data_IF_087493496363
#
_entry.id   IF_087493496363
#
_cell.length_a   1.000
_cell.length_b   1.000
_cell.length_c   1.000
_cell.angle_alpha   90.00
_cell.angle_beta   90.00
_cell.angle_gamma   90.00
#
_symmetry.space_group_name_H-M   'P 1'
#
loop_
_entity.id
_entity.type
_entity.pdbx_description
1 polymer ?
#
# COMPACT_ATOMS: atom_id res chain seq x y z
N UNK A 1 -15.13 22.29 17.45
CA UNK A 1 -14.22 21.65 18.46
C UNK A 1 -13.35 21.15 17.54
N UNK A 2 -11.68 21.20 17.66
CA UNK A 2 -11.03 20.14 16.71
C UNK A 2 -10.75 19.20 17.25
N UNK A 3 -11.09 18.37 16.65
CA UNK A 3 -11.14 16.78 16.80
C UNK A 3 -10.24 15.91 15.68
N UNK A 4 -9.27 15.62 16.41
CA UNK A 4 -8.35 14.57 15.73
C UNK A 4 -8.89 13.20 15.66
N UNK A 5 -8.82 12.69 14.23
CA UNK A 5 -9.28 10.99 14.37
C UNK A 5 -8.48 10.22 13.08
N UNK A 6 -8.45 9.18 13.11
CA UNK A 6 -7.81 8.21 11.86
C UNK A 6 -9.04 7.23 11.85
N UNK A 7 -9.35 7.38 10.35
CA UNK A 7 -10.01 6.07 9.60
C UNK A 7 -8.75 5.09 8.96
N UNK A 8 -9.52 3.98 8.58
CA UNK A 8 -8.96 3.27 7.81
C UNK A 8 -9.58 3.49 6.40
N UNK A 9 -8.99 3.39 5.43
CA UNK A 9 -9.23 3.59 3.70
C UNK A 9 -8.94 2.27 3.39
N UNK A 10 -10.20 2.04 2.97
CA UNK A 10 -10.14 0.73 1.49
C UNK A 10 -10.63 1.30 0.30
N UNK A 11 -9.63 0.67 -1.11
CA UNK A 11 -9.03 0.52 -2.01
C UNK A 11 -8.49 1.75 -2.97
N UNK A 12 -7.19 1.85 -1.80
CA UNK A 12 -6.50 2.59 -2.00
C UNK A 12 -5.22 1.32 -2.54
N UNK A 13 -5.06 1.47 -3.99
CA UNK A 13 -3.89 0.69 -4.82
C UNK A 13 -2.28 1.30 -5.46
N UNK A 14 -2.31 2.45 -4.96
CA UNK A 14 -1.12 3.31 -5.43
C UNK A 14 -1.23 4.63 -4.46
N UNK A 15 0.44 5.19 -4.08
CA UNK A 15 0.87 6.60 -3.86
C UNK A 15 -0.01 7.52 -4.44
N UNK A 16 -0.22 7.62 -5.81
CA UNK A 16 -1.20 8.69 -6.98
C UNK A 16 -2.84 8.60 -5.87
N UNK A 17 -3.06 7.26 -5.19
CA UNK A 17 -4.38 7.27 -5.03
C UNK A 17 -4.65 7.84 -2.92
N UNK A 18 -3.25 7.60 -2.69
CA UNK A 18 -3.20 8.33 -1.67
C UNK A 18 -3.33 9.90 -1.68
N UNK A 19 -2.54 10.16 -2.68
CA UNK A 19 -1.97 11.85 -2.68
C UNK A 19 -3.30 12.45 -3.17
N UNK A 20 -4.95 11.74 -3.87
CA UNK A 20 -6.16 11.74 -4.29
C UNK A 20 -7.01 12.31 -3.06
N UNK A 21 -6.53 11.47 -2.11
CA UNK A 21 -7.70 11.18 -1.05
C UNK A 21 -7.07 12.38 0.00
N UNK A 22 -5.70 12.96 0.23
CA UNK A 22 -5.06 13.67 0.73
C UNK A 22 -5.92 15.04 -0.19
N UNK A 23 -5.82 15.56 -1.02
CA UNK A 23 -6.00 16.35 -1.74
C UNK A 23 -7.86 16.64 -1.57
N UNK A 24 -8.56 15.61 -1.68
CA UNK A 24 -10.10 15.54 -1.19
C UNK A 24 -9.88 16.10 0.17
N UNK A 25 -9.76 15.02 1.24
CA UNK A 25 -9.78 15.35 2.63
C UNK A 25 -9.66 16.57 3.11
N UNK A 26 -8.42 17.18 2.53
CA UNK A 26 -8.06 19.04 2.74
C UNK A 26 -9.00 19.61 2.17
N UNK A 27 -9.70 19.59 1.15
CA UNK A 27 -10.56 20.66 -0.02
C UNK A 27 -11.64 20.25 1.04
N UNK A 28 -12.32 19.81 1.85
CA UNK A 28 -13.29 19.65 2.79
C UNK A 28 -13.83 20.68 3.67
N UNK A 29 -15.35 21.31 3.78
CA UNK A 29 -15.20 22.74 4.60
C UNK A 29 -14.59 21.72 6.48
N UNK A 30 -14.51 22.27 7.25
CA UNK A 30 -13.77 22.16 8.49
C UNK A 30 -12.61 21.07 8.35
N UNK A 31 -12.21 20.73 7.73
CA UNK A 31 -11.07 20.27 7.97
C UNK A 31 -9.95 21.16 7.72
N UNK A 32 -9.20 21.16 8.99
CA UNK A 32 -8.06 21.77 9.18
C UNK A 32 -6.65 20.83 8.74
N UNK A 33 -6.68 19.88 8.40
CA UNK A 33 -5.51 19.05 8.17
C UNK A 33 -5.78 17.65 8.08
N UNK A 34 -5.29 17.44 6.89
CA UNK A 34 -5.26 15.41 6.71
C UNK A 34 -4.47 15.04 6.09
N UNK A 35 -3.62 13.71 6.64
CA UNK A 35 -2.61 13.49 6.21
C UNK A 35 -3.10 11.82 6.15
N UNK A 36 -2.57 11.61 4.76
CA UNK A 36 -2.80 10.05 4.18
C UNK A 36 -1.63 9.45 4.43
N UNK A 37 -1.76 8.08 5.08
CA UNK A 37 -0.90 6.65 5.52
C UNK A 37 -1.49 5.73 4.78
N UNK A 38 -0.38 5.60 3.03
CA UNK A 38 -0.29 4.60 1.82
C UNK A 38 -0.39 3.25 2.73
N UNK A 39 0.72 3.19 3.72
CA UNK A 39 1.27 1.97 4.10
C UNK A 39 0.76 1.10 4.91
N UNK A 40 -0.18 2.10 5.68
CA UNK A 40 -1.02 1.52 6.60
C UNK A 40 -2.76 1.64 6.19
N UNK A 41 -2.86 2.68 4.95
CA UNK A 41 -3.88 2.49 4.26
C UNK A 41 -4.69 3.20 5.48
N UNK A 42 -4.68 4.30 6.07
CA UNK A 42 -5.26 5.20 7.28
C UNK A 42 -4.94 6.69 6.81
N UNK A 43 -6.26 7.49 6.90
CA UNK A 43 -6.24 9.04 7.20
C UNK A 43 -6.48 9.62 8.92
N UNK A 44 -5.19 10.01 8.94
CA UNK A 44 -4.65 10.87 10.20
C UNK A 44 -6.21 12.34 9.58
N UNK A 45 -7.11 13.05 10.30
CA UNK A 45 -7.87 13.78 9.89
C UNK A 45 -7.98 15.21 11.27
N UNK A 46 -7.91 16.49 11.44
CA UNK A 46 -8.02 17.28 12.20
C UNK A 46 -9.01 17.99 11.60
N UNK A 47 -10.01 17.84 12.02
CA UNK A 47 -11.20 18.57 11.55
C UNK A 47 -12.16 19.53 12.91
N UNK A 48 -12.90 20.31 12.48
CA UNK A 48 -13.89 21.25 13.07
C UNK A 48 -15.01 20.30 13.43
N UNK A 49 -15.57 19.41 14.55
CA UNK A 49 -16.69 18.45 14.70
C UNK A 49 -17.97 19.86 14.53
N UNK A 50 -18.20 20.60 14.56
CA UNK A 50 -19.42 21.37 14.36
C UNK A 50 -19.44 22.04 12.75
N UNK A 51 -18.30 21.72 12.24
CA UNK A 51 -18.74 22.28 10.73
C UNK A 51 -18.64 21.12 9.59
N UNK A 52 -17.78 19.88 10.14
CA UNK A 52 -17.48 18.56 9.49
C UNK A 52 -17.67 17.04 10.03
N UNK A 53 -18.30 16.43 9.72
CA UNK A 53 -18.68 15.21 10.00
C UNK A 53 -18.10 13.80 9.72
N UNK A 54 -18.09 12.60 10.53
CA UNK A 54 -17.60 11.62 10.19
C UNK A 54 -17.99 11.24 8.80
N UNK A 55 -19.53 11.30 8.43
CA UNK A 55 -20.41 10.72 7.27
C UNK A 55 -19.85 12.02 6.17
N UNK A 56 -19.49 12.85 6.29
CA UNK A 56 -19.19 14.11 5.32
C UNK A 56 -17.61 13.67 4.57
N UNK A 57 -16.87 13.11 5.12
CA UNK A 57 -15.69 12.80 5.64
C UNK A 57 -15.66 11.40 4.55
N UNK A 58 -16.22 10.32 5.12
CA UNK A 58 -17.15 9.34 4.42
C UNK A 58 -17.43 9.72 2.90
N UNK A 59 -18.59 10.32 2.34
CA UNK A 59 -18.65 10.68 1.34
C UNK A 59 -17.98 11.39 0.31
N UNK A 60 -16.93 12.30 1.06
CA UNK A 60 -16.06 12.66 0.15
C UNK A 60 -15.43 12.02 -0.72
N UNK A 61 -14.61 10.71 0.33
CA UNK A 61 -13.77 9.61 -0.18
C UNK A 61 -14.75 9.13 -0.77
N UNK A 62 -15.57 8.11 -0.82
CA UNK A 62 -16.79 7.62 -1.37
C UNK A 62 -16.90 8.12 -3.14
N UNK A 63 -16.61 9.99 -3.37
CA UNK A 63 -16.76 10.23 -4.74
C UNK A 63 -15.89 10.36 -5.40
N UNK A 64 -14.62 10.28 -4.73
CA UNK A 64 -13.15 9.81 -5.01
C UNK A 64 -12.87 9.05 -5.60
N UNK A 65 -13.96 7.26 -5.44
CA UNK A 65 -13.94 6.34 -5.49
C UNK A 65 -13.12 5.23 -4.77
N UNK A 66 -13.11 5.88 -3.48
CA UNK A 66 -12.58 4.73 -2.50
C UNK A 66 -13.32 4.76 -1.44
N UNK A 67 -13.06 4.28 0.06
CA UNK A 67 -14.03 3.98 0.85
C UNK A 67 -13.18 4.60 2.68
N UNK A 68 -14.19 4.73 3.06
CA UNK A 68 -13.71 5.36 4.55
C UNK A 68 -14.37 4.56 5.30
N UNK A 69 -13.69 3.80 6.23
CA UNK A 69 -14.27 2.94 7.63
C UNK A 69 -14.24 4.60 9.01
N UNK A 70 -15.35 4.28 9.48
CA UNK A 70 -15.48 5.61 10.35
C UNK A 70 -15.76 5.07 11.83
N UNK A 71 -16.32 3.77 12.27
CA UNK A 71 -16.23 2.82 13.20
C UNK A 71 -15.29 2.91 13.50
N UNK A 72 -15.13 3.53 14.95
CA UNK A 72 -13.76 2.86 15.83
C UNK A 72 -13.66 2.02 16.59
N UNK A 73 -14.21 0.89 16.68
CA UNK A 73 -14.21 -0.38 17.34
C UNK A 73 -13.04 -0.93 17.46
N UNK A 74 -12.97 -2.00 18.18
CA UNK A 74 -12.40 -3.13 17.97
C UNK A 74 -12.23 -3.42 16.52
N UNK A 75 -13.44 -4.05 16.23
CA UNK A 75 -13.40 -4.58 15.14
C UNK A 75 -12.93 -4.35 13.61
N UNK A 76 -12.93 -3.31 13.62
CA UNK A 76 -12.15 -2.14 12.58
C UNK A 76 -11.43 -2.89 12.30
N UNK A 77 -10.19 -2.95 12.71
CA UNK A 77 -8.72 -3.78 12.76
C UNK A 77 -8.65 -5.33 12.16
N UNK A 78 -9.95 -6.07 12.58
CA UNK A 78 -9.60 -7.15 12.12
C UNK A 78 -10.58 -7.03 11.18
N UNK A 79 -11.44 -6.90 10.41
CA UNK A 79 -12.33 -5.88 9.28
C UNK A 79 -11.05 -5.54 7.99
N UNK A 80 -10.71 -4.66 8.48
CA UNK A 80 -9.11 -4.30 7.39
C UNK A 80 -8.56 -5.38 7.49
N UNK A 81 -7.79 -6.28 8.15
CA UNK A 81 -6.86 -7.30 8.02
C UNK A 81 -7.68 -8.03 7.60
N UNK A 82 -8.52 -9.11 7.45
CA UNK A 82 -9.21 -9.58 6.55
C UNK A 82 -9.21 -8.99 4.77
N UNK A 83 -9.76 -7.77 4.87
CA UNK A 83 -9.67 -6.87 3.43
C UNK A 83 -8.42 -7.02 3.26
N UNK A 84 -6.96 -6.62 4.01
CA UNK A 84 -5.79 -6.85 3.46
C UNK A 84 -5.35 -8.55 2.83
N UNK A 85 -5.95 -9.24 3.31
CA UNK A 85 -5.49 -10.65 3.26
C UNK A 85 -6.69 -11.22 2.28
N UNK A 86 -7.99 -10.56 1.59
CA UNK A 86 -8.11 -11.05 0.50
C UNK A 86 -7.22 -10.26 -0.67
N UNK A 87 -7.38 -8.97 -0.49
CA UNK A 87 -6.64 -8.37 -1.41
C UNK A 87 -5.09 -8.87 -1.67
N UNK A 88 -4.62 -9.35 -0.90
CA UNK A 88 -3.50 -10.32 -1.47
C UNK A 88 -3.98 -11.24 -1.99
N UNK A 89 -4.15 -11.92 -1.62
CA UNK A 89 -4.48 -13.41 -2.40
C UNK A 89 -5.81 -13.31 -3.91
N UNK A 90 -6.24 -12.49 -3.87
CA UNK A 90 -6.86 -11.91 -5.07
C UNK A 90 -5.70 -12.11 -6.17
N UNK A 91 -4.75 -10.96 -5.38
CA UNK A 91 -3.57 -10.33 -6.10
C UNK A 91 -2.63 -11.87 -6.38
N UNK A 92 -2.44 -12.76 -5.66
CA UNK A 92 -1.40 -13.90 -5.94
C UNK A 92 -2.22 -14.52 -6.88
N UNK A 93 -3.47 -14.70 -6.81
CA UNK A 93 -3.86 -15.77 -7.89
C UNK A 93 -4.45 -14.58 -9.20
N UNK A 94 -4.32 -13.89 -9.43
CA UNK A 94 -4.34 -12.80 -10.46
C UNK A 94 -2.65 -12.99 -10.97
N UNK A 95 -1.76 -12.79 -10.23
CA UNK A 95 0.12 -13.25 -10.69
C UNK A 95 0.35 -14.02 -11.53
N UNK A 96 -0.40 -15.33 -10.57
CA UNK A 96 0.25 -16.71 -10.87
C UNK A 96 -0.68 -16.88 -12.50
N UNK A 97 -2.10 -16.26 -12.31
CA UNK A 97 -3.03 -16.81 -13.47
C UNK A 97 -2.11 -15.80 -15.35
N UNK A 98 -1.73 -14.59 -14.59
CA UNK A 98 -1.15 -13.80 -15.89
C UNK A 98 0.34 -14.00 -16.18
N UNK A 99 0.67 -14.92 -15.46
CA UNK A 99 2.06 -15.58 -15.16
C UNK A 99 2.41 -16.66 -16.26
N UNK A 100 1.36 -17.49 -15.44
CA UNK A 100 1.13 -18.80 -16.20
C UNK A 100 0.74 -19.00 -17.61
N UNK A 101 0.00 -17.88 -18.27
CA UNK A 101 -0.42 -17.45 -19.57
C UNK A 101 0.43 -16.05 -20.93
N UNK A 102 1.54 -15.56 -20.08
CA UNK A 102 2.11 -14.51 -20.57
C UNK A 102 3.58 -15.34 -21.19
N UNK A 103 3.91 -16.62 -20.41
CA UNK A 103 5.00 -17.43 -20.68
C UNK A 103 4.77 -17.83 -21.50
N UNK A 104 3.99 -18.74 -21.67
CA UNK A 104 3.50 -19.41 -22.83
C UNK A 104 3.29 -18.41 -24.04
N UNK A 105 2.73 -17.90 -24.16
CA UNK A 105 2.02 -16.52 -25.25
C UNK A 105 4.04 -15.83 -25.58
N UNK A 106 4.58 -15.57 -24.60
CA UNK A 106 5.82 -15.38 -25.07
C UNK A 106 6.86 -16.47 -26.09
N UNK A 107 6.49 -17.84 -25.51
CA UNK A 107 7.50 -18.56 -25.86
C UNK A 107 7.04 -19.09 -27.40
N UNK A 108 5.60 -19.53 -27.61
CA UNK A 108 5.39 -19.51 -28.78
C UNK A 108 5.34 -18.33 -29.80
N UNK A 109 5.23 -17.39 -29.62
CA UNK A 109 5.81 -16.04 -30.12
C UNK A 109 6.62 -15.91 -30.74
N UNK A 110 7.99 -16.38 -29.93
CA UNK A 110 9.40 -16.41 -30.11
C UNK A 110 9.75 -18.13 -31.07
N UNK A 111 9.05 -18.62 -31.04
CA UNK A 111 9.61 -19.98 -31.79
C UNK A 111 8.68 -20.12 -32.83
N UNK A 112 7.48 -19.85 -32.55
CA UNK A 112 6.40 -20.57 -33.72
C UNK A 112 5.43 -19.48 -34.08
N UNK A 113 6.27 -18.30 -34.59
CA UNK A 113 5.61 -16.92 -35.20
C UNK A 113 4.96 -17.26 -36.28
N UNK A 114 5.84 -18.16 -37.43
CA UNK A 114 5.15 -18.92 -38.41
C UNK A 114 3.86 -19.18 -38.64
N UNK A 115 3.45 -20.43 -37.57
CA UNK A 115 2.56 -21.33 -37.54
C UNK A 115 1.33 -20.51 -37.58
N UNK A 116 0.14 -20.23 -38.52
CA UNK A 116 -1.31 -19.35 -38.42
C UNK A 116 -1.82 -20.21 -37.10
N UNK A 117 -2.13 -21.12 -36.91
CA UNK A 117 -2.89 -21.64 -35.44
C UNK A 117 -2.32 -20.71 -34.65
N UNK A 118 -0.54 -20.64 -34.52
CA UNK A 118 -0.46 -20.73 -32.78
C UNK A 118 -0.57 -19.14 -32.65
N UNK A 119 -1.05 -18.13 -33.95
CA UNK A 119 -1.27 -16.47 -33.83
C UNK A 119 -2.36 -16.64 -33.74
N UNK A 120 -3.55 -17.83 -34.16
CA UNK A 120 -4.52 -17.56 -32.85
C UNK A 120 -4.48 -17.82 -31.59
N UNK A 121 -3.72 -18.67 -31.08
CA UNK A 121 -4.07 -19.19 -29.71
C UNK A 121 -3.31 -18.47 -29.15
N UNK A 122 -2.21 -17.71 -29.07
CA UNK A 122 -1.49 -16.53 -28.64
C UNK A 122 -2.42 -15.22 -28.69
N UNK A 123 -3.48 -14.69 -29.63
CA UNK A 123 -4.16 -13.79 -29.58
C UNK A 123 -4.96 -14.59 -28.48
N UNK A 124 -5.70 -15.69 -28.00
CA UNK A 124 -6.51 -16.02 -27.08
C UNK A 124 -6.11 -16.14 -25.49
N UNK A 125 -4.88 -16.53 -25.97
CA UNK A 125 -4.47 -16.58 -24.55
C UNK A 125 -3.89 -15.00 -24.03
N UNK A 126 -3.16 -14.02 -24.69
CA UNK A 126 -3.31 -12.45 -24.39
C UNK A 126 -4.08 -12.21 -24.25
N UNK A 127 -5.66 -11.94 -24.51
CA UNK A 127 -6.81 -11.65 -24.08
C UNK A 127 -7.34 -11.80 -22.77
N UNK A 128 -6.87 -13.16 -22.61
CA UNK A 128 -7.27 -13.22 -20.99
C UNK A 128 -6.32 -12.61 -19.85
N UNK A 129 -5.02 -12.36 -20.69
CA UNK A 129 -3.93 -11.51 -19.73
C UNK A 129 -4.18 -10.10 -19.70
N UNK A 130 -4.82 -9.62 -20.86
CA UNK A 130 -4.92 -8.10 -21.24
C UNK A 130 -6.55 -7.99 -20.59
N UNK A 131 -7.12 -8.38 -21.16
CA UNK A 131 -8.77 -7.80 -20.51
C UNK A 131 -9.30 -8.54 -19.42
N UNK A 132 -8.62 -9.64 -18.90
CA UNK A 132 -9.19 -10.70 -17.87
C UNK A 132 -8.04 -10.19 -16.68
N UNK A 133 -6.79 -10.53 -16.34
CA UNK A 133 -6.03 -10.00 -15.59
C UNK A 133 -5.45 -8.59 -15.94
N UNK A 134 -5.64 -7.83 -16.49
CA UNK A 134 -5.28 -6.60 -16.92
C UNK A 134 -6.46 -5.52 -16.68
N UNK A 135 -8.10 -5.71 -16.17
CA UNK A 135 -8.77 -5.10 -15.86
C UNK A 135 -8.73 -4.10 -15.16
N UNK A 136 -8.03 -4.42 -14.22
CA UNK A 136 -7.84 -3.04 -12.97
C UNK A 136 -7.13 -1.89 -13.54
N UNK A 137 -6.10 -2.66 -14.50
CA UNK A 137 -5.34 -1.06 -15.20
C UNK A 137 -6.49 -0.13 -16.04
N UNK A 138 -6.87 -0.75 -16.62
CA UNK A 138 -8.10 -0.20 -17.67
C UNK A 138 -9.29 0.66 -16.90
N UNK A 139 -9.19 0.26 -15.82
CA UNK A 139 -10.59 0.72 -14.91
C UNK A 139 -9.88 2.20 -14.50
N UNK A 140 -8.59 1.97 -13.56
CA UNK A 140 -8.08 2.99 -12.46
C UNK A 140 -7.59 4.25 -13.88
N UNK A 141 -6.90 3.49 -15.00
CA UNK A 141 -6.90 4.64 -16.19
C UNK A 141 -7.97 5.14 -16.78
N UNK A 142 -9.31 4.69 -16.50
CA UNK A 142 -10.55 5.29 -17.06
C UNK A 142 -11.23 6.84 -15.96
N UNK A 143 -11.06 5.88 -14.49
CA UNK A 143 -11.12 6.35 -13.71
C UNK A 143 -10.16 8.01 -13.53
N UNK A 144 -9.09 7.94 -13.93
CA UNK A 144 -7.65 8.68 -13.67
C UNK A 144 -8.14 10.01 -14.99
N UNK A 145 -8.33 9.52 -16.17
CA UNK A 145 -8.45 10.54 -16.85
C UNK A 145 -9.37 11.28 -16.98
N UNK A 146 -10.89 10.62 -16.69
CA UNK A 146 -12.10 11.32 -15.92
C UNK A 146 -11.65 12.78 -15.22
N UNK A 147 -10.70 12.59 -14.40
CA UNK A 147 -10.22 13.80 -13.54
C UNK A 147 -9.68 14.23 -14.07
N UNK A 148 -8.85 14.34 -15.30
CA UNK A 148 -7.38 14.95 -15.90
C UNK A 148 -5.93 15.04 -15.16
N UNK A 149 -6.22 13.84 -14.61
CA UNK A 149 -4.68 13.13 -13.74
C UNK A 149 -4.26 11.79 -14.79
N UNK A 150 -3.20 11.78 -14.97
CA UNK A 150 -2.55 10.83 -15.38
C UNK A 150 -1.23 10.22 -14.51
N UNK A 151 -1.36 9.30 -14.31
CA UNK A 151 -0.49 7.57 -13.56
C UNK A 151 -0.11 6.67 -14.30
N UNK A 152 0.82 5.65 -13.56
CA UNK A 152 1.61 4.62 -14.35
C UNK A 152 0.52 3.85 -14.89
N UNK A 153 -0.52 3.63 -14.12
CA UNK A 153 -1.75 2.63 -14.31
C UNK A 153 -2.24 3.38 -15.79
N UNK A 154 -2.36 4.70 -16.42
CA UNK A 154 -3.03 5.31 -17.60
C UNK A 154 -1.95 4.44 -18.58
N UNK A 155 -0.75 5.18 -18.44
CA UNK A 155 0.44 4.55 -19.27
C UNK A 155 0.35 3.02 -19.47
N UNK A 156 0.62 2.31 -18.92
CA UNK A 156 0.40 0.61 -18.78
C UNK A 156 -1.30 0.31 -20.12
N UNK A 157 -2.18 1.02 -19.59
CA UNK A 157 -3.64 0.94 -20.04
C UNK A 157 -3.49 1.16 -21.68
N UNK A 158 -2.41 2.49 -21.82
CA UNK A 158 -2.50 3.08 -23.09
C UNK A 158 -1.37 1.84 -23.95
N UNK A 159 -0.64 1.64 -23.33
CA UNK A 159 0.68 0.93 -23.84
C UNK A 159 0.35 -0.41 -24.42
N UNK A 160 -0.57 -0.87 -23.48
CA UNK A 160 -0.76 -2.31 -23.27
C UNK A 160 -1.97 -2.52 -24.31
N UNK A 161 -2.68 -1.85 -24.13
CA UNK A 161 -4.36 -1.65 -24.65
C UNK A 161 -4.22 -1.33 -26.36
N UNK A 162 -2.89 -0.47 -27.10
CA UNK A 162 -2.64 -0.36 -28.45
C UNK A 162 -2.03 -1.38 -28.86
N UNK A 163 -0.58 -1.88 -27.90
CA UNK A 163 -0.38 -3.09 -28.48
C UNK A 163 -0.88 -3.93 -28.82
N UNK A 164 -2.19 -4.36 -28.00
CA UNK A 164 -3.12 -5.51 -27.98
C UNK A 164 -3.97 -5.06 -29.23
N UNK A 165 -5.03 -3.61 -29.38
CA UNK A 165 -5.44 -3.77 -30.62
C UNK A 165 -5.12 -4.02 -31.98
N UNK A 166 -3.27 -3.21 -31.81
CA UNK A 166 -2.68 -2.89 -33.23
C UNK A 166 -2.41 -4.49 -33.62
N UNK A 167 -2.14 -5.44 -32.54
CA UNK A 167 -1.71 -7.02 -33.33
C UNK A 167 -3.29 -7.27 -32.98
N UNK A 168 -4.11 -7.13 -32.63
CA UNK A 168 -5.46 -8.02 -33.54
C UNK A 168 -5.70 -7.49 -35.15
N UNK A 169 -5.29 -6.18 -34.96
CA UNK A 169 -6.09 -5.66 -36.59
C UNK A 169 -4.66 -6.30 -37.14
N UNK A 170 -3.38 -6.32 -37.18
CA UNK A 170 -2.33 -7.12 -37.83
C UNK A 170 -2.77 -8.50 -38.09
N UNK A 171 -3.19 -9.27 -37.03
CA UNK A 171 -3.77 -10.63 -37.54
C UNK A 171 -4.86 -10.89 -38.40
N UNK A 172 -5.96 -9.86 -38.13
CA UNK A 172 -7.10 -10.11 -38.80
C UNK A 172 -7.34 -9.35 -40.26
N UNK A 173 -6.02 -8.49 -40.46
CA UNK A 173 -6.31 -7.54 -41.68
C UNK A 173 -4.88 -7.46 -42.21
N UNK A 174 -4.25 -8.83 -42.48
CA UNK A 174 -2.54 -8.67 -42.28
C UNK A 174 -2.32 -7.51 -44.41
N UNK A 175 -3.02 -8.25 -44.81
CA UNK A 175 -3.07 -7.74 -46.26
C UNK A 175 -2.76 -6.21 -46.85
N UNK A 176 -3.63 -5.72 -45.76
CA UNK A 176 -3.14 -4.18 -45.06
C UNK A 176 -1.39 -3.56 -45.37
N UNK A 177 -0.99 -4.45 -44.71
CA UNK A 177 0.43 -4.21 -44.19
C UNK A 177 1.40 -4.83 -45.37
N UNK A 178 0.97 -6.26 -45.70
CA UNK A 178 1.99 -6.78 -47.26
C UNK A 178 1.90 -5.86 -48.49
N UNK A 179 0.48 -5.49 -48.81
CA UNK A 179 0.58 -4.20 -49.57
C UNK A 179 0.70 -3.34 -49.80
N UNK A 180 1.67 -3.04 -48.99
CA UNK A 180 3.12 -1.59 -48.64
C UNK A 180 4.15 -2.35 -48.46
N UNK A 181 4.44 -3.90 -48.53
CA UNK A 181 6.01 -4.10 -48.07
C UNK A 181 6.49 -4.16 -46.74
N UNK A 182 5.39 -4.39 -45.92
CA UNK A 182 5.76 -4.31 -44.55
C UNK A 182 5.46 -5.37 -43.58
N UNK A 183 5.90 -6.66 -43.07
CA UNK A 183 5.24 -7.96 -42.66
C UNK A 183 4.74 -7.10 -41.32
N UNK A 184 3.37 -7.73 -41.03
CA UNK A 184 2.89 -7.40 -39.91
C UNK A 184 3.37 -7.90 -38.51
N UNK A 185 4.30 -7.19 -37.74
CA UNK A 185 4.29 -7.38 -36.17
C UNK A 185 3.26 -7.40 -35.65
N UNK A 186 3.57 -8.55 -34.43
CA UNK A 186 2.44 -8.92 -33.37
C UNK A 186 3.00 -8.57 -31.95
N UNK A 187 2.14 -8.10 -31.14
CA UNK A 187 3.27 -7.18 -29.65
C UNK A 187 2.31 -7.87 -28.63
N UNK A 188 1.54 -9.42 -29.28
CA UNK A 188 0.67 -10.04 -27.93
C UNK A 188 1.70 -10.30 -26.83
N UNK A 189 2.77 -10.58 -26.86
CA UNK A 189 3.57 -11.32 -25.78
C UNK A 189 4.14 -9.67 -25.38
N UNK A 190 4.32 -8.79 -25.68
CA UNK A 190 4.55 -7.51 -25.02
C UNK A 190 3.71 -6.95 -24.06
N UNK A 191 2.80 -6.86 -24.86
CA UNK A 191 1.42 -6.49 -24.05
C UNK A 191 0.98 -6.98 -22.30
N UNK A 192 1.21 -9.12 -22.64
CA UNK A 192 0.96 -9.62 -21.85
C UNK A 192 2.28 -9.90 -20.67
N UNK A 193 3.36 -9.89 -20.89
CA UNK A 193 4.16 -9.78 -20.23
C UNK A 193 4.58 -8.30 -19.45
N UNK A 194 4.11 -7.03 -19.73
CA UNK A 194 4.15 -6.14 -19.50
C UNK A 194 3.31 -6.28 -18.03
N UNK A 195 1.58 -6.72 -18.33
CA UNK A 195 1.03 -7.09 -17.14
C UNK A 195 1.16 -8.27 -16.01
N UNK A 196 2.01 -9.13 -16.72
CA UNK A 196 2.77 -10.47 -15.83
C UNK A 196 3.83 -9.30 -15.29
N UNK A 197 4.40 -9.00 -15.18
CA UNK A 197 5.51 -8.08 -14.41
C UNK A 197 4.93 -6.29 -13.50
N UNK A 198 4.04 -5.91 -13.63
CA UNK A 198 3.75 -5.06 -12.83
C UNK A 198 2.64 -6.05 -11.42
N UNK A 199 1.79 -6.99 -11.98
CA UNK A 199 0.82 -7.50 -11.05
C UNK A 199 1.90 -8.41 -10.17
N UNK A 200 3.35 -9.18 -10.91
CA UNK A 200 4.22 -9.18 -9.72
C UNK A 200 5.23 -8.93 -9.15
N UNK A 201 5.19 -6.78 -9.57
CA UNK A 201 5.81 -5.95 -8.79
C UNK A 201 4.71 -5.86 -7.33
N UNK A 202 3.51 -5.81 -8.04
CA UNK A 202 2.38 -5.10 -6.65
C UNK A 202 2.26 -6.70 -6.19
N UNK A 203 2.73 -7.55 -6.06
CA UNK A 203 2.53 -8.59 -5.16
C UNK A 203 3.62 -8.97 -4.29
N UNK A 204 5.00 -8.64 -4.81
CA UNK A 204 6.02 -8.25 -4.22
C UNK A 204 5.73 -7.00 -2.87
N UNK A 205 5.40 -6.31 -3.69
CA UNK A 205 5.19 -4.65 -3.22
C UNK A 205 4.68 -4.97 -1.60
N UNK A 206 2.67 -5.92 -2.11
CA UNK A 206 1.88 -6.14 -1.03
C UNK A 206 2.54 -7.27 0.10
N UNK A 207 3.44 -8.10 -0.59
CA UNK A 207 4.13 -8.82 0.48
C UNK A 207 5.16 -7.88 1.21
N UNK A 208 6.23 -7.13 0.83
CA UNK A 208 7.03 -6.12 1.82
C UNK A 208 6.52 -5.77 2.88
N UNK A 209 4.99 -4.78 2.25
CA UNK A 209 3.96 -4.28 3.13
C UNK A 209 3.53 -5.22 4.26
N UNK A 210 2.82 -6.46 4.07
CA UNK A 210 2.60 -7.40 5.35
C UNK A 210 3.95 -7.68 6.34
N UNK A 211 5.17 -7.92 5.70
CA UNK A 211 5.86 -7.83 6.89
C UNK A 211 6.37 -6.60 7.97
N UNK A 212 6.58 -5.85 6.88
CA UNK A 212 6.62 -4.37 8.03
C UNK A 212 5.52 -4.27 8.99
N UNK A 213 3.82 -4.51 8.70
CA UNK A 213 3.13 -4.39 9.62
C UNK A 213 2.80 -5.35 10.89
N UNK A 214 3.80 -6.51 10.69
CA UNK A 214 4.12 -7.95 11.29
C UNK A 214 4.94 -7.21 12.50
N UNK A 215 6.00 -6.35 12.81
CA UNK A 215 6.88 -5.63 13.59
C UNK A 215 6.21 -4.96 14.99
N UNK A 216 4.93 -4.25 13.91
CA UNK A 216 4.02 -3.35 14.73
C UNK A 216 3.00 -4.02 15.64
N UNK A 217 2.75 -5.04 15.31
CA UNK A 217 1.79 -6.04 15.82
C UNK A 217 2.69 -6.93 16.56
N UNK A 218 3.73 -7.54 16.72
CA UNK A 218 4.57 -7.54 17.58
C UNK A 218 4.79 -6.66 18.85
N UNK A 219 4.70 -5.29 18.47
CA UNK A 219 4.80 -4.80 19.50
C UNK A 219 2.95 -4.20 20.15
N UNK A 220 2.24 -4.49 19.35
CA UNK A 220 0.71 -4.09 19.97
C UNK A 220 0.67 -5.44 21.08
N UNK A 221 1.08 -6.45 20.32
CA UNK A 221 0.65 -7.49 21.07
C UNK A 221 1.39 -8.14 22.74
N UNK A 222 2.75 -7.22 22.46
CA UNK A 222 3.65 -7.10 23.86
C UNK A 222 2.19 -6.47 25.31
N UNK A 223 0.82 -5.62 24.97
CA UNK A 223 0.09 -5.47 26.00
C UNK A 223 -0.84 -6.63 26.30
N UNK A 224 -0.75 -6.91 27.65
CA UNK A 224 -1.71 -7.98 28.37
C UNK A 224 -3.26 -7.32 28.26
N UNK A 225 -4.09 -8.47 27.78
CA UNK A 225 -5.25 -8.25 28.22
C UNK A 225 -6.23 -7.63 28.88
N UNK A 226 -5.56 -8.44 30.12
CA UNK A 226 -6.39 -8.46 31.29
C UNK A 226 -5.43 -8.11 32.35
N UNK A 227 -5.42 -7.22 33.56
CA UNK A 227 -5.13 -6.54 34.78
C UNK A 227 -5.26 -7.26 36.25
N UNK A 228 -4.48 -7.43 37.12
CA UNK A 228 -5.34 -7.51 38.42
C UNK A 228 -5.18 -6.47 39.21
N UNK A 229 -6.14 -5.79 39.67
CA UNK A 229 -6.66 -4.85 40.12
C UNK A 229 -6.76 -5.19 41.86
N UNK A 230 -5.87 -4.54 42.53
CA UNK A 230 -6.47 -4.78 44.07
C UNK A 230 -7.45 -3.77 44.66
N UNK A 231 -8.95 -4.63 45.21
CA UNK A 231 -9.33 -3.62 45.94
C UNK A 231 -10.07 -3.86 47.30
N UNK A 232 -10.78 -3.65 47.70
CA UNK A 232 -11.04 -3.37 49.50
C UNK A 232 -11.60 -4.94 50.02
N UNK A 233 -12.02 -5.82 48.61
CA UNK A 233 -12.15 -7.06 48.26
C UNK A 233 -11.25 -7.87 47.99
N UNK A 234 -10.42 -7.64 47.79
CA UNK A 234 -9.30 -8.77 47.25
C UNK A 234 -8.40 -7.81 45.56
N UNK A 235 -7.80 -9.10 44.91
CA UNK A 235 -7.40 -9.23 44.08
C UNK A 235 -8.49 -9.68 43.11
N UNK A 236 -9.01 -8.11 41.86
CA UNK A 236 -9.87 -8.87 40.72
C UNK A 236 -9.36 -8.72 39.51
N UNK A 237 -9.32 -9.18 38.63
CA UNK A 237 -8.83 -9.39 37.13
C UNK A 237 -10.14 -9.11 36.12
N UNK A 238 -9.59 -7.95 35.52
CA UNK A 238 -10.14 -7.31 35.21
C UNK A 238 -9.86 -6.80 33.34
N UNK A 239 -10.73 -6.94 32.19
CA UNK A 239 -10.00 -6.15 31.46
C UNK A 239 -9.00 -4.54 31.34
N UNK A 240 -8.10 -4.90 30.46
CA UNK A 240 -7.54 -3.77 30.54
C UNK A 240 -8.19 -2.25 30.33
N UNK A 241 -9.11 -2.04 29.52
CA UNK A 241 -9.96 -0.96 29.56
C UNK A 241 -10.67 -0.28 30.40
N UNK A 242 -10.80 -1.41 31.53
CA UNK A 242 -11.16 -1.03 32.62
C UNK A 242 -10.55 -0.65 34.04
N UNK A 243 -9.14 -0.36 33.66
CA UNK A 243 -7.75 0.47 34.24
C UNK A 243 -8.36 1.43 34.59
N UNK A 244 -7.81 2.41 35.62
CA UNK A 244 -8.21 4.02 35.73
C UNK A 244 -6.90 4.35 36.41
N UNK A 245 -6.57 5.47 36.38
CA UNK A 245 -5.58 6.13 36.96
C UNK A 245 -5.80 6.46 38.58
N UNK A 246 -4.99 5.90 39.36
CA UNK A 246 -4.99 5.81 40.69
C UNK A 246 -5.11 4.04 40.92
N UNK A 247 -5.86 3.08 39.77
CA UNK A 247 -5.71 1.76 40.47
C UNK A 247 -4.09 1.17 41.22
N UNK A 248 -4.11 0.44 41.66
CA UNK A 248 -3.20 -0.12 42.42
C UNK A 248 -3.42 -1.94 41.45
N UNK A 249 -2.26 -1.94 40.83
CA UNK A 249 -2.02 -3.58 40.24
C UNK A 249 -1.22 -4.39 40.81
N UNK A 250 -1.39 -5.23 41.02
CA UNK A 250 -0.13 -6.56 41.25
C UNK A 250 -0.02 -7.53 40.13
N UNK A 251 1.46 -7.38 40.06
CA UNK A 251 2.33 -7.68 38.84
C UNK A 251 2.90 -8.86 39.42
N UNK A 252 3.29 -10.09 39.29
CA UNK A 252 3.66 -11.36 39.52
C UNK A 252 5.04 -11.56 38.66
N UNK A 253 6.12 -12.34 38.87
CA UNK A 253 6.79 -12.82 38.40
C UNK A 253 6.40 -13.52 36.82
N UNK A 254 6.79 -13.11 35.69
CA UNK A 254 6.74 -13.45 34.31
C UNK A 254 5.58 -12.62 34.01
N UNK A 255 4.76 -11.82 34.26
CA UNK A 255 3.64 -11.07 34.22
C UNK A 255 4.26 -9.91 33.42
N UNK A 256 3.50 -9.57 32.26
CA UNK A 256 3.79 -8.39 31.54
C UNK A 256 3.11 -7.13 32.51
N UNK A 257 3.75 -5.84 32.58
CA UNK A 257 2.93 -5.03 32.95
C UNK A 257 2.14 -4.30 31.96
N UNK A 258 1.09 -4.11 32.50
CA UNK A 258 0.00 -3.56 31.14
C UNK A 258 -0.42 -1.80 31.00
N UNK A 259 0.18 -1.11 32.11
CA UNK A 259 0.08 0.11 32.07
C UNK A 259 1.17 0.83 32.67
N UNK A 260 1.20 2.20 32.63
CA UNK A 260 2.40 2.98 33.41
C UNK A 260 2.16 3.28 34.62
N UNK A 261 3.31 3.19 35.50
CA UNK A 261 2.74 3.85 36.86
C UNK A 261 3.95 3.46 37.62
N UNK A 262 3.59 4.04 39.09
CA UNK A 262 5.12 3.94 40.08
C UNK A 262 4.82 3.09 40.99
N UNK A 263 5.81 2.48 41.25
CA UNK A 263 5.83 1.40 42.38
C UNK A 263 5.50 1.81 43.89
N UNK A 264 4.39 0.75 44.57
CA UNK A 264 4.39 1.33 45.83
C UNK A 264 4.44 0.40 46.45
N UNK A 265 4.56 -0.75 46.46
CA UNK A 265 5.04 -1.77 47.30
C UNK A 265 5.51 -3.31 46.85
N UNK A 266 7.06 -3.51 47.84
CA UNK A 266 7.61 -4.74 46.67
C UNK A 266 8.57 -3.95 45.97
N UNK A 267 9.68 -4.81 45.27
CA UNK A 267 10.66 -4.68 44.43
C UNK A 267 10.68 -5.73 43.45
N UNK A 268 11.19 -5.73 42.39
CA UNK A 268 11.90 -7.07 41.00
C UNK A 268 12.71 -6.31 40.30
N UNK A 269 13.24 -7.11 39.19
CA UNK A 269 13.54 -6.91 37.67
C UNK A 269 12.79 -7.20 37.30
N UNK A 270 12.96 -6.15 36.25
CA UNK A 270 11.79 -5.76 35.06
C UNK A 270 12.96 -5.58 33.58
N UNK A 271 12.53 -6.83 33.11
CA UNK A 271 13.38 -6.41 31.18
C UNK A 271 12.32 -5.50 30.81
N UNK A 272 13.01 -4.27 30.62
CA UNK A 272 12.93 -3.12 29.63
C UNK A 272 13.26 -3.03 28.23
N UNK A 273 13.86 -3.93 28.05
CA UNK A 273 14.62 -4.13 26.84
C UNK A 273 13.95 -3.49 25.38
N UNK A 274 12.75 -4.06 25.40
CA UNK A 274 11.73 -3.37 24.75
C UNK A 274 11.75 -1.78 24.27
N UNK A 275 12.41 -0.92 25.32
CA UNK A 275 12.07 0.32 25.26
C UNK A 275 13.56 0.68 25.57
N UNK A 276 14.07 0.19 26.31
CA UNK A 276 16.05 0.70 26.15
C UNK A 276 16.85 -0.20 25.19
N UNK A 277 16.21 -1.16 24.39
CA UNK A 277 17.04 -1.83 24.00
C UNK A 277 17.95 -2.36 24.41
N UNK A 278 18.39 -2.13 25.94
CA UNK A 278 19.72 -3.08 26.84
C UNK A 278 19.09 -4.21 26.80
N UNK A 279 19.58 -5.62 27.22
CA UNK A 279 19.20 -6.84 27.28
C UNK A 279 18.88 -6.87 29.44
N UNK A 280 19.90 -6.24 30.03
CA UNK A 280 19.99 -6.34 31.02
C UNK A 280 18.67 -5.57 31.96
N UNK A 281 17.98 -7.06 32.49
CA UNK A 281 16.54 -6.38 33.58
C UNK A 281 16.75 -5.44 34.51
N UNK A 282 15.93 -4.10 34.91
CA UNK A 282 16.61 -3.37 35.44
C UNK A 282 15.70 -3.32 36.71
N UNK A 283 16.52 -3.50 37.97
CA UNK A 283 15.74 -3.82 39.57
C UNK A 283 14.87 -1.95 39.95
N UNK A 284 13.93 -2.52 40.20
CA UNK A 284 12.90 -1.49 40.58
C UNK A 284 12.09 -1.61 41.96
N UNK A 285 12.19 -0.27 42.88
CA UNK A 285 11.91 -0.20 44.08
C UNK A 285 10.53 0.45 44.33
N UNK A 286 10.47 0.80 45.23
CA UNK A 286 9.11 1.70 45.63
C UNK A 286 9.50 3.03 45.20
N UNK A 287 8.21 3.48 44.19
CA UNK A 287 9.16 5.36 44.11
C UNK A 287 9.26 4.91 42.51
N UNK A 288 9.98 3.93 42.00
CA UNK A 288 10.30 4.26 40.77
C UNK A 288 9.43 3.58 39.54
N UNK A 289 9.49 4.29 38.09
CA UNK A 289 8.40 4.50 37.46
C UNK A 289 8.65 2.78 36.71
N UNK A 290 6.97 2.29 36.20
CA UNK A 290 6.98 1.02 35.07
C UNK A 290 6.32 1.60 34.20
N UNK A 291 6.67 0.63 33.22
CA UNK A 291 6.42 0.88 31.65
C UNK A 291 5.34 -0.65 31.31
N UNK A 292 4.39 0.25 30.63
CA UNK A 292 3.57 -0.95 29.82
C UNK A 292 4.32 -2.10 28.48
N UNK A 293 4.01 -3.19 28.87
CA UNK A 293 4.62 -3.95 27.63
C UNK A 293 6.54 -4.50 28.27
N UNK A 294 6.44 -4.01 29.34
CA UNK A 294 7.95 -4.13 30.05
C UNK A 294 7.41 -6.02 30.70
N UNK A 295 8.25 -6.60 30.96
CA UNK A 295 8.23 -8.01 31.69
C UNK A 295 8.70 -7.94 32.94
N UNK A 296 7.99 -8.06 34.08
CA UNK A 296 8.47 -8.55 35.41
C UNK A 296 9.20 -10.16 35.23
N UNK A 297 10.28 -10.17 36.07
CA UNK A 297 11.15 -11.22 35.84
C UNK A 297 10.94 -11.95 37.47
N UNK A 298 11.51 -11.60 38.35
CA UNK A 298 11.34 -12.23 39.71
C UNK A 298 10.96 -11.55 40.53
N UNK A 299 10.43 -10.74 41.29
CA UNK A 299 10.20 -10.53 42.26
C UNK A 299 8.27 -10.09 41.87
N UNK A 300 7.46 -9.92 43.13
CA UNK A 300 6.09 -9.51 43.15
C UNK A 300 5.93 -8.58 43.65
N UNK A 301 5.86 -7.08 42.93
CA UNK A 301 5.37 -6.08 43.24
C UNK A 301 3.76 -5.35 42.66
N UNK A 302 3.72 -4.40 43.96
CA UNK A 302 2.17 -3.64 43.57
C UNK A 302 2.97 -1.72 42.78
N UNK A 303 1.84 -1.94 41.68
CA UNK A 303 2.04 -0.48 41.08
C UNK A 303 1.16 0.56 41.26
N UNK A 304 0.84 1.49 41.53
CA UNK A 304 -0.14 2.90 41.45
C UNK A 304 -0.32 2.95 39.99
N UNK A 305 -1.31 3.27 39.00
CA UNK A 305 -1.57 3.47 37.70
C UNK A 305 -1.40 5.02 37.62
N UNK A 306 -0.29 5.75 36.70
CA UNK A 306 -0.20 7.06 36.08
C UNK A 306 -0.80 7.14 35.13
N UNK A 307 -0.88 6.28 34.12
CA UNK A 307 -1.22 5.92 32.45
C UNK A 307 -1.71 4.96 32.20
N UNK A 308 -3.21 5.62 31.34
CA UNK A 308 -3.65 4.32 31.01
C UNK A 308 -4.28 4.50 29.17
N UNK A 309 -4.55 3.02 28.35
CA UNK A 309 -5.03 3.83 27.14
C UNK A 309 -3.69 3.94 25.99
N UNK A 310 -4.18 5.33 25.46
CA UNK A 310 -3.52 5.87 24.60
C UNK A 310 -2.13 6.46 24.91
N UNK A 311 -2.15 7.05 26.60
CA UNK A 311 -1.32 7.69 26.98
C UNK A 311 0.18 7.37 27.75
N UNK A 312 -0.15 5.59 27.76
CA UNK A 312 0.99 4.85 27.42
C UNK A 312 2.37 5.26 26.81
N UNK A 313 3.55 5.01 27.71
CA UNK A 313 4.76 4.91 26.95
C UNK A 313 4.66 4.09 25.53
N UNK A 314 4.40 2.49 25.57
CA UNK A 314 3.96 1.87 24.85
C UNK A 314 3.17 2.13 23.54
N UNK A 315 2.10 2.72 24.16
CA UNK A 315 0.99 3.68 22.65
C UNK A 315 1.77 4.61 22.02
N UNK A 316 2.30 5.49 22.63
CA UNK A 316 2.96 6.52 22.33
C UNK A 316 4.66 6.32 21.23
N UNK A 317 5.00 4.95 21.91
CA UNK A 317 6.10 4.31 20.34
C UNK A 317 4.97 4.10 19.39
N UNK A 318 4.21 2.79 19.25
CA UNK A 318 3.23 2.42 18.78
C UNK A 318 3.13 3.73 17.58
N UNK A 319 2.45 4.78 18.17
CA UNK A 319 2.26 5.74 17.25
C UNK A 319 3.16 6.79 16.40
N UNK A 320 4.14 7.10 17.26
CA UNK A 320 5.30 7.66 16.35
C UNK A 320 5.77 6.55 15.26
N UNK A 321 5.81 5.17 15.02
CA UNK A 321 6.20 4.26 14.16
C UNK A 321 5.01 4.59 13.41
N UNK A 322 3.52 4.53 13.95
CA UNK A 322 2.73 4.16 12.68
C UNK A 322 2.79 6.03 12.13
N UNK A 323 3.04 6.73 12.89
CA UNK A 323 3.36 8.18 11.72
C UNK A 323 4.74 8.41 11.31
N UNK A 324 6.00 7.77 11.21
CA UNK A 324 6.72 7.31 10.97
C UNK A 324 6.88 6.72 9.91
N UNK A 325 5.97 5.72 9.35
CA UNK A 325 5.57 4.79 8.35
C UNK A 325 4.76 5.37 7.88
N UNK A 326 3.83 6.34 8.14
CA UNK A 326 2.70 7.28 7.45
C UNK A 326 3.33 8.20 6.90
N UNK A 327 4.33 8.90 6.70
CA UNK A 327 5.04 9.54 5.78
C UNK A 327 5.54 9.36 4.84
N UNK A 328 5.16 9.96 3.90
CA UNK A 328 5.45 9.90 2.11
C UNK A 328 7.53 9.61 2.10
N UNK A 329 8.16 8.71 1.92
CA UNK A 329 9.50 8.99 1.91
C UNK A 329 9.43 10.50 0.22
N UNK A 330 10.50 11.31 0.86
CA UNK A 330 10.52 12.19 -0.69
C UNK A 330 11.10 11.79 -1.63
N UNK A 331 11.39 10.64 -1.83
CA UNK A 331 11.71 9.59 -3.01
C UNK A 331 10.46 9.63 -4.03
N UNK A 332 9.58 9.16 -3.07
CA UNK A 332 7.99 8.52 -3.40
C UNK A 332 7.50 9.97 -3.94
N UNK A 333 7.20 10.75 -3.11
CA UNK A 333 7.15 12.12 -3.80
C UNK A 333 7.22 12.68 -5.37
N UNK A 334 8.56 12.24 -5.49
CA UNK A 334 9.56 13.09 -6.73
C UNK A 334 9.13 11.75 -7.68
N UNK A 335 9.03 10.76 -7.70
CA UNK A 335 8.68 9.31 -8.55
C UNK A 335 7.33 9.88 -9.11
N UNK A 336 6.68 10.06 -7.87
CA UNK A 336 4.97 10.47 -8.53
C UNK A 336 4.85 11.59 -9.30
N UNK A 337 5.71 12.36 -9.05
CA UNK A 337 5.94 13.95 -9.44
C UNK A 337 6.33 14.01 -11.25
N UNK A 338 7.45 12.93 -11.01
CA UNK A 338 8.21 12.31 -12.50
C UNK A 338 6.93 11.62 -12.83
N UNK A 339 5.94 10.64 -12.80
CA UNK A 339 5.46 10.27 -13.70
C UNK A 339 4.05 10.70 -14.03
N UNK A 340 3.82 12.07 -13.66
CA UNK A 340 2.52 12.92 -13.40
C UNK A 340 3.07 13.75 -14.92
N UNK A 341 4.18 13.85 -14.92
CA UNK A 341 4.85 14.75 -15.99
C UNK A 341 5.60 13.49 -17.33
N UNK A 342 6.23 12.63 -16.97
CA UNK A 342 6.72 11.90 -17.95
C UNK A 342 5.25 11.14 -18.89
N UNK A 343 4.32 11.02 -18.77
CA UNK A 343 3.16 9.90 -19.27
C UNK A 343 2.69 11.54 -20.20
N UNK A 344 2.41 12.49 -19.82
CA UNK A 344 1.90 13.62 -21.15
C UNK A 344 3.22 13.77 -21.96
N UNK A 345 4.36 13.96 -21.44
CA UNK A 345 5.89 14.15 -22.71
C UNK A 345 5.89 13.05 -23.42
N UNK A 346 5.79 11.70 -23.03
CA UNK A 346 5.52 10.20 -24.02
C UNK A 346 4.60 10.25 -24.65
N UNK A 347 3.57 10.13 -24.44
CA UNK A 347 2.04 10.56 -25.13
C UNK A 347 2.43 11.79 -26.81
N UNK A 348 3.00 12.80 -26.11
CA UNK A 348 3.02 14.19 -27.10
C UNK A 348 4.33 13.72 -28.32
N UNK A 349 5.46 13.06 -27.63
CA UNK A 349 7.00 12.22 -28.49
C UNK A 349 6.43 11.33 -29.46
N UNK A 350 4.84 10.47 -28.86
CA UNK A 350 4.64 9.57 -29.75
C UNK A 350 3.47 9.93 -30.85
N UNK A 351 2.89 10.86 -30.53
CA UNK A 351 2.42 11.73 -31.76
C UNK A 351 3.19 12.61 -32.64
N UNK A 352 3.93 13.67 -31.85
CA UNK A 352 5.19 13.80 -32.69
C UNK A 352 6.06 12.97 -34.09
N UNK A 353 6.33 11.71 -33.26
CA UNK A 353 7.06 11.11 -34.01
C UNK A 353 6.02 10.37 -35.01
N UNK A 354 4.65 10.46 -35.13
CA UNK A 354 3.80 10.01 -35.78
C UNK A 354 3.27 11.05 -36.91
N UNK A 355 3.31 12.24 -36.34
CA UNK A 355 3.28 13.09 -37.36
C UNK A 355 4.65 13.45 -38.58
N UNK A 356 5.71 13.61 -37.80
CA UNK A 356 6.88 13.68 -38.26
C UNK A 356 7.25 12.55 -39.62
N UNK A 357 6.93 11.40 -39.15
CA UNK A 357 6.89 10.30 -40.38
C UNK A 357 5.59 10.44 -41.41
N UNK A 358 4.59 10.96 -41.25
CA UNK A 358 3.30 11.36 -42.39
C UNK A 358 4.07 12.34 -43.14
N UNK A 359 5.19 13.51 -42.35
CA UNK A 359 5.21 15.00 -43.20
C UNK A 359 6.50 14.62 -44.42
N UNK A 360 7.33 13.99 -43.94
CA UNK A 360 8.93 12.88 -44.43
C UNK A 360 9.13 11.90 -45.18
N UNK A 361 7.90 11.00 -45.14
CA UNK A 361 7.72 10.06 -45.73
C UNK A 361 6.52 9.82 -46.56
N UNK A 362 6.57 10.33 -47.82
CA UNK A 362 5.32 10.57 -48.71
C UNK A 362 4.36 9.09 -49.20
N UNK A 363 5.44 8.24 -48.95
CA UNK A 363 5.01 6.94 -50.12
C UNK A 363 4.43 6.19 -48.54
N UNK A 364 5.43 5.95 -47.82
CA UNK A 364 4.82 4.96 -46.33
C UNK A 364 4.83 5.66 -45.06
N UNK A 365 4.42 6.72 -45.15
CA UNK A 365 4.71 7.69 -43.90
C UNK A 365 3.44 7.30 -42.83
N UNK A 366 2.44 6.72 -42.73
CA UNK A 366 1.56 6.26 -42.13
C UNK A 366 1.63 5.33 -42.00
N UNK A 367 2.24 4.19 -42.62
CA UNK A 367 2.77 3.03 -41.76
C UNK A 367 3.81 2.98 -40.64
N UNK A 368 5.06 3.47 -41.21
CA UNK A 368 6.18 3.84 -40.81
C UNK A 368 6.04 4.79 -39.43
N UNK A 369 4.86 5.72 -39.31
CA UNK A 369 4.37 6.90 -38.34
C UNK A 369 3.91 6.17 -37.27
N UNK A 370 2.60 4.90 -38.06
CA UNK A 370 2.10 4.33 -36.81
C UNK A 370 3.01 3.10 -36.02
N UNK A 371 3.72 2.41 -36.70
CA UNK A 371 4.91 1.86 -35.87
C UNK A 371 5.23 2.38 -35.00
N UNK A 372 6.03 3.85 -35.17
CA UNK A 372 7.13 4.38 -34.07
C UNK A 372 6.42 4.59 -32.84
N UNK A 373 4.94 5.25 -33.43
CA UNK A 373 4.11 5.79 -32.33
C UNK A 373 4.25 4.50 -31.47
N UNK A 374 3.51 3.40 -31.55
CA UNK A 374 3.42 2.19 -31.29
C UNK A 374 4.42 1.95 -30.43
N UNK A 375 5.16 1.62 -30.75
CA UNK A 375 6.71 1.29 -30.28
C UNK A 375 6.84 2.53 -28.92
N UNK A 376 6.71 3.23 -29.66
CA UNK A 376 7.60 4.58 -28.26
C UNK A 376 6.36 4.62 -27.22
N UNK A 377 5.30 4.33 -27.47
CA UNK A 377 4.24 4.00 -26.65
C UNK A 377 4.67 2.57 -25.45
N UNK A 378 4.61 1.49 -26.23
CA UNK A 378 5.13 0.34 -25.64
C UNK A 378 6.53 0.19 -24.63
N UNK A 379 7.23 1.07 -25.54
CA UNK A 379 8.54 0.62 -24.44
C UNK A 379 8.86 2.02 -23.21
N UNK A 380 7.81 2.90 -23.69
CA UNK A 380 8.47 3.99 -22.72
C UNK A 380 7.61 3.66 -21.49
N UNK A 381 6.84 2.76 -21.08
CA UNK A 381 6.57 1.72 -19.51
C UNK A 381 7.67 2.04 -18.62
N UNK A 382 7.62 2.93 -17.70
CA UNK A 382 8.31 2.86 -16.24
C UNK A 382 8.44 1.73 -15.68
N UNK A 383 8.00 0.42 -16.02
CA UNK A 383 7.67 -0.22 -15.01
C UNK A 383 8.57 -1.06 -13.86
N UNK A 384 9.97 -0.04 -14.03
CA UNK A 384 10.51 -1.25 -12.94
C UNK A 384 10.68 0.47 -12.33
N UNK A 385 10.54 1.66 -12.59
CA UNK A 385 10.65 2.52 -11.62
C UNK A 385 9.01 2.62 -10.57
N UNK A 386 8.11 3.05 -11.10
CA UNK A 386 6.88 2.47 -9.31
C UNK A 386 7.25 1.50 -8.93
N UNK A 387 7.87 0.26 -9.03
CA UNK A 387 8.19 -0.68 -8.22
C UNK A 387 9.36 -1.02 -7.47
N UNK A 388 10.39 -0.14 -8.19
CA UNK A 388 11.85 -0.48 -6.99
C UNK A 388 11.98 0.34 -6.03
N UNK A 389 11.34 1.49 -5.84
CA UNK A 389 11.69 2.46 -5.06
C UNK A 389 10.73 2.75 -3.73
N UNK A 390 9.63 2.01 -3.95
CA UNK A 390 8.14 1.84 -2.64
C UNK A 390 8.69 0.34 -1.87
N UNK A 391 9.29 -0.46 -2.86
CA UNK A 391 9.93 -2.25 -2.19
C UNK A 391 11.26 -1.98 -1.64
N UNK A 392 12.04 -1.19 -1.82
CA UNK A 392 13.47 -1.19 -1.46
C UNK A 392 13.39 -0.42 -0.23
N UNK A 393 12.45 0.93 -0.42
CA UNK A 393 12.14 1.90 1.39
C UNK A 393 11.46 1.09 2.30
N UNK A 394 10.39 -0.14 1.47
CA UNK A 394 9.70 -0.53 2.69
C UNK A 394 10.40 -1.77 3.19
N UNK A 395 11.12 -2.48 2.47
CA UNK A 395 12.12 -3.72 2.90
C UNK A 395 13.56 -3.30 4.12
N UNK A 396 13.98 -1.64 3.50
CA UNK A 396 14.68 -1.13 4.32
C UNK A 396 14.29 -0.77 5.51
N UNK A 397 13.15 -0.23 5.49
CA UNK A 397 12.70 0.44 6.55
C UNK A 397 12.04 -0.76 7.68
N UNK A 398 11.38 -1.62 6.80
CA UNK A 398 11.33 -3.51 7.82
C UNK A 398 12.76 -4.02 8.36
N UNK A 399 13.81 -4.01 7.61
CA UNK A 399 14.87 -4.60 8.64
C UNK A 399 15.57 -4.03 9.53
N UNK A 400 15.55 -2.48 9.37
CA UNK A 400 16.06 -1.14 10.33
C UNK A 400 14.78 -1.56 11.55
N UNK A 401 13.69 -1.49 11.16
CA UNK A 401 12.74 -1.76 12.63
C UNK A 401 13.24 -3.07 13.43
N UNK A 402 13.42 -4.42 12.36
CA UNK A 402 13.90 -5.50 13.10
C UNK A 402 15.09 -5.69 13.74
N UNK A 403 16.32 -4.42 13.43
CA UNK A 403 17.15 -4.31 14.18
C UNK A 403 17.14 -3.25 15.45
N UNK A 404 15.74 -2.57 15.63
CA UNK A 404 15.90 -1.80 16.66
C UNK A 404 16.00 -0.35 16.44
N UNK A 405 16.22 -0.44 14.72
CA UNK A 405 16.89 1.28 14.27
C UNK A 405 15.17 1.68 13.79
N UNK A 406 14.18 2.87 14.50
CA UNK A 406 13.54 3.37 13.77
C UNK A 406 14.08 4.57 12.91
N UNK A 407 13.51 4.89 11.68
CA UNK A 407 13.57 5.66 10.72
C UNK A 407 12.65 6.25 10.66
#
# INVERSE_FOLDING_TARGET
MKTKKTYQITGMSCASCAARIDKVLNAQPGVCEATINYATASAQVVYDSDECSDQSLKTAVQNAGYDLLTDTGNNTNEEAEQAHAKRYQSLKTQTIGAVALAVPVMVISMWFSELTLMKYIVWILSTIVVLGFGRSFYVHAWKQLKHGSSNMDTLVAISTGIAYLFSVFNLLFPDFWLSRGVSPHLYFEAASMIIAFILLGRLLEERAKQNTSTAIKKLIGLQPKTVTIITESGERTVPIEKARIGDIIAVKPGERIAVDGTVTIGESYVDESMLSGEPVAVHKQTGEKVYAGTINQKGAFRFRTDKTGSDTMLAQIIRMVQDAQGSKAPVQKLVDKIAGIFVPVIIGIAVLSFIIWILFAPTEGFTHGLLAMVTVLIIACPCALGLATPTALIVGIGKGAEQGILI
#
